data_IF_530166263638
#
_entry.id   IF_530166263638
#
_cell.length_a   1.000
_cell.length_b   1.000
_cell.length_c   1.000
_cell.angle_alpha   90.00
_cell.angle_beta   90.00
_cell.angle_gamma   90.00
#
_symmetry.space_group_name_H-M   'P 1'
#
loop_
_entity.id
_entity.type
_entity.pdbx_description
1 polymer ?
#
# COMPACT_ATOMS: atom_id res chain seq x y z
N UNK A 1 37.81 -1.07 -40.16
CA UNK A 1 38.07 -1.36 -38.99
C UNK A 1 36.93 -1.31 -38.26
N UNK A 2 36.00 -2.34 -38.04
CA UNK A 2 34.67 -2.62 -37.47
C UNK A 2 34.78 -2.91 -35.90
N UNK A 3 34.93 -1.17 -35.08
CA UNK A 3 34.69 -1.29 -33.95
C UNK A 3 34.04 -2.45 -32.99
N UNK A 4 34.23 -3.33 -32.09
CA UNK A 4 33.27 -4.11 -31.29
C UNK A 4 32.25 -3.19 -30.77
N UNK A 5 31.28 -3.45 -31.53
CA UNK A 5 30.00 -2.82 -30.41
C UNK A 5 29.39 -4.18 -29.80
N UNK A 6 29.29 -3.68 -28.29
CA UNK A 6 29.48 -4.47 -27.21
C UNK A 6 27.74 -4.92 -26.94
N UNK A 7 27.20 -4.89 -27.75
CA UNK A 7 25.78 -5.53 -27.48
C UNK A 7 25.75 -6.26 -26.95
N UNK A 8 26.00 -7.14 -25.33
CA UNK A 8 25.56 -7.75 -24.88
C UNK A 8 23.99 -7.83 -24.75
N UNK A 9 23.59 -8.77 -25.70
CA UNK A 9 22.23 -9.87 -25.35
C UNK A 9 21.74 -10.88 -25.00
N UNK A 10 21.37 -10.69 -23.77
CA UNK A 10 20.76 -11.56 -22.20
C UNK A 10 19.39 -12.23 -23.05
N UNK A 11 19.01 -13.36 -23.90
CA UNK A 11 17.99 -13.76 -23.81
C UNK A 11 17.97 -14.70 -22.91
N UNK A 12 16.53 -14.66 -22.23
CA UNK A 12 16.15 -15.26 -20.87
C UNK A 12 14.65 -16.59 -21.29
N UNK A 13 14.58 -17.61 -20.55
CA UNK A 13 13.73 -18.37 -21.03
C UNK A 13 12.94 -17.87 -19.83
N UNK A 14 12.04 -17.18 -19.56
CA UNK A 14 11.04 -17.33 -18.26
C UNK A 14 9.69 -18.14 -18.47
N UNK A 15 9.40 -19.24 -17.83
CA UNK A 15 8.48 -20.39 -17.40
C UNK A 15 7.18 -19.72 -17.36
N UNK A 16 6.39 -19.90 -18.17
CA UNK A 16 4.61 -19.03 -17.90
C UNK A 16 4.26 -18.93 -17.37
N UNK A 17 4.27 -17.35 -16.53
CA UNK A 17 3.97 -17.18 -14.87
C UNK A 17 2.46 -16.80 -15.63
N UNK A 18 1.86 -17.63 -15.26
CA UNK A 18 0.45 -18.16 -14.83
C UNK A 18 -0.40 -16.72 -13.99
N UNK A 19 -1.11 -15.96 -14.62
CA UNK A 19 -1.87 -15.25 -14.28
C UNK A 19 -3.30 -15.69 -13.40
N UNK A 20 -3.72 -14.72 -12.05
CA UNK A 20 -4.81 -15.18 -11.58
C UNK A 20 -5.91 -14.30 -12.79
N UNK A 21 -7.36 -14.85 -12.17
CA UNK A 21 -8.67 -14.07 -13.23
C UNK A 21 -8.64 -12.75 -13.29
N UNK A 22 -7.44 -12.26 -12.25
CA UNK A 22 -7.80 -10.78 -12.33
C UNK A 22 -6.56 -9.80 -13.17
N UNK A 23 -5.74 -11.13 -14.09
CA UNK A 23 -4.23 -10.75 -14.56
C UNK A 23 -3.35 -10.43 -14.06
N UNK A 24 -3.40 -10.76 -12.92
CA UNK A 24 -2.02 -10.74 -12.16
C UNK A 24 -1.73 -11.70 -10.94
N UNK A 25 -0.36 -12.20 -11.27
CA UNK A 25 0.33 -12.94 -9.92
C UNK A 25 1.59 -12.38 -9.73
N UNK A 26 1.84 -12.87 -8.15
CA UNK A 26 2.93 -13.22 -7.36
C UNK A 26 4.19 -13.19 -8.28
N UNK A 27 3.76 -14.34 -9.11
CA UNK A 27 5.64 -14.24 -10.13
C UNK A 27 5.63 -13.32 -11.06
N UNK A 28 4.69 -12.68 -11.97
CA UNK A 28 4.06 -11.09 -12.74
C UNK A 28 5.02 -10.24 -11.53
N UNK A 29 4.69 -9.89 -10.35
CA UNK A 29 4.69 -9.08 -9.92
C UNK A 29 6.33 -9.13 -9.27
N UNK A 30 6.92 -10.24 -8.96
CA UNK A 30 8.21 -10.42 -9.04
C UNK A 30 9.23 -10.14 -10.42
N UNK A 31 8.64 -10.47 -11.66
CA UNK A 31 8.82 -10.07 -12.99
C UNK A 31 9.14 -8.48 -13.48
N UNK A 32 8.12 -8.13 -12.83
CA UNK A 32 8.26 -6.45 -13.10
C UNK A 32 8.80 -6.02 -12.40
N UNK A 33 8.93 -6.33 -11.10
CA UNK A 33 9.63 -6.19 -9.87
C UNK A 33 11.87 -5.83 -10.55
N UNK A 34 11.85 -7.25 -10.73
CA UNK A 34 13.39 -7.70 -11.34
C UNK A 34 13.51 -6.74 -12.28
N UNK A 35 12.96 -6.72 -13.40
CA UNK A 35 12.96 -5.98 -14.85
C UNK A 35 12.97 -4.52 -14.67
N UNK A 36 12.35 -4.09 -13.47
CA UNK A 36 12.62 -2.72 -12.86
C UNK A 36 14.51 -2.31 -12.15
N UNK A 37 14.39 -3.40 -11.47
CA UNK A 37 16.20 -2.73 -10.95
C UNK A 37 16.88 -3.29 -11.69
N UNK A 38 17.04 -3.82 -11.93
CA UNK A 38 17.98 -4.45 -13.21
C UNK A 38 18.36 -3.28 -14.40
N UNK A 39 17.07 -3.30 -14.77
CA UNK A 39 16.93 -1.82 -16.02
C UNK A 39 17.26 -0.52 -15.33
N UNK A 40 17.08 0.10 -13.93
CA UNK A 40 17.88 0.65 -13.32
C UNK A 40 19.32 0.75 -12.80
N UNK A 41 19.18 -0.51 -12.62
CA UNK A 41 21.04 -0.38 -12.69
C UNK A 41 21.94 -1.04 -14.54
N UNK A 42 20.94 -1.30 -14.88
CA UNK A 42 21.56 -1.00 -16.61
C UNK A 42 21.36 0.35 -17.28
N UNK A 43 21.25 1.44 -16.31
CA UNK A 43 21.04 2.66 -17.27
C UNK A 43 19.72 2.88 -18.38
N UNK A 44 18.69 1.41 -18.24
CA UNK A 44 17.76 1.71 -19.48
C UNK A 44 16.63 2.76 -18.91
N UNK A 45 16.61 3.28 -20.35
CA UNK A 45 14.44 4.06 -20.00
C UNK A 45 13.18 3.24 -20.31
N UNK A 46 12.81 3.29 -19.00
CA UNK A 46 11.53 1.98 -18.95
C UNK A 46 10.54 2.24 -19.84
N UNK A 47 10.77 3.77 -20.37
CA UNK A 47 9.57 3.90 -21.24
C UNK A 47 10.23 3.71 -22.94
N UNK A 48 11.40 3.08 -22.90
CA UNK A 48 11.74 3.65 -24.54
C UNK A 48 12.32 2.26 -24.42
N UNK A 49 12.90 1.56 -24.09
CA UNK A 49 13.26 0.16 -24.43
C UNK A 49 12.39 -0.72 -23.88
N UNK A 50 11.96 -2.04 -24.70
CA UNK A 50 10.65 -2.76 -24.33
C UNK A 50 11.71 -3.71 -22.77
N UNK A 51 10.91 -3.38 -22.04
CA UNK A 51 10.89 -4.78 -20.69
C UNK A 51 11.36 -6.05 -21.34
N UNK A 52 12.19 -6.38 -20.74
CA UNK A 52 12.67 -7.95 -20.50
C UNK A 52 11.98 -8.22 -22.22
N UNK A 53 12.24 -8.57 -23.20
CA UNK A 53 11.57 -9.46 -24.11
C UNK A 53 11.31 -10.52 -24.14
N UNK A 54 9.71 -10.64 -24.65
CA UNK A 54 9.10 -11.73 -24.62
C UNK A 54 9.99 -11.95 -26.11
N UNK A 55 9.86 -12.90 -27.35
CA UNK A 55 10.30 -12.64 -28.12
C UNK A 55 8.88 -12.32 -28.77
N UNK A 56 9.00 -10.92 -29.59
CA UNK A 56 7.60 -10.19 -30.34
C UNK A 56 7.13 -11.34 -31.25
N UNK A 57 7.93 -12.14 -32.31
CA UNK A 57 7.80 -12.71 -33.82
C UNK A 57 6.79 -13.93 -33.93
N UNK A 58 6.38 -14.76 -32.73
CA UNK A 58 5.64 -15.87 -33.53
C UNK A 58 4.32 -15.71 -32.60
N UNK A 59 3.53 -15.68 -33.72
CA UNK A 59 2.07 -15.89 -33.43
C UNK A 59 1.33 -16.99 -33.96
N UNK A 60 2.23 -18.33 -34.00
CA UNK A 60 1.30 -19.50 -34.58
C UNK A 60 1.34 -20.08 -33.38
N UNK A 61 0.46 -21.57 -33.47
CA UNK A 61 0.00 -22.34 -32.78
C UNK A 61 0.70 -23.86 -32.96
N UNK A 62 1.76 -24.14 -33.68
CA UNK A 62 2.78 -25.10 -33.48
C UNK A 62 3.76 -25.00 -32.17
N UNK A 63 4.12 -26.19 -31.11
CA UNK A 63 4.44 -26.33 -30.53
C UNK A 63 6.30 -27.24 -30.77
N UNK A 64 6.34 -27.68 -32.05
CA UNK A 64 7.76 -28.42 -32.53
C UNK A 64 8.61 -27.67 -33.11
N UNK A 65 7.85 -26.24 -33.74
CA UNK A 65 8.86 -25.31 -34.02
C UNK A 65 9.97 -24.23 -33.20
N UNK A 66 10.14 -25.06 -31.96
CA UNK A 66 11.06 -24.33 -31.51
C UNK A 66 12.84 -24.82 -31.81
N UNK A 67 13.30 -24.66 -32.49
CA UNK A 67 14.53 -25.26 -33.16
C UNK A 67 15.30 -23.92 -32.25
N UNK A 68 16.03 -24.34 -30.78
CA UNK A 68 16.81 -23.54 -29.92
C UNK A 68 18.02 -24.00 -30.15
N UNK A 69 18.59 -22.26 -30.85
CA UNK A 69 20.10 -22.27 -30.80
C UNK A 69 20.79 -22.79 -29.19
N UNK A 70 21.55 -23.88 -29.11
CA UNK A 70 22.03 -24.62 -27.89
C UNK A 70 23.08 -23.50 -27.16
N UNK A 71 22.59 -23.05 -26.96
CA UNK A 71 23.89 -21.48 -25.99
C UNK A 71 23.05 -21.23 -24.55
N UNK A 72 22.68 -21.93 -23.94
CA UNK A 72 22.03 -21.37 -22.22
C UNK A 72 22.36 -22.53 -21.52
N UNK A 73 23.69 -22.71 -20.48
CA UNK A 73 23.63 -23.83 -19.68
C UNK A 73 23.42 -23.59 -17.79
N UNK A 74 22.89 -22.58 -18.39
CA UNK A 74 22.83 -22.12 -16.59
C UNK A 74 21.00 -21.33 -16.75
N UNK A 75 20.35 -22.10 -15.84
CA UNK A 75 18.61 -21.60 -15.58
C UNK A 75 19.28 -20.76 -13.73
N UNK A 76 18.77 -19.56 -13.69
CA UNK A 76 18.49 -18.89 -12.44
C UNK A 76 17.33 -18.49 -12.14
N UNK A 77 17.06 -18.99 -11.14
CA UNK A 77 15.98 -17.95 -10.16
C UNK A 77 15.81 -17.06 -10.00
N UNK A 78 14.82 -16.22 -10.71
CA UNK A 78 14.25 -14.60 -10.78
C UNK A 78 14.18 -14.15 -9.29
N UNK A 79 14.12 -14.88 -8.45
CA UNK A 79 14.16 -14.06 -7.06
C UNK A 79 15.96 -14.18 -6.01
N UNK A 80 16.76 -14.94 -6.73
CA UNK A 80 18.05 -15.30 -6.59
C UNK A 80 18.57 -14.26 -7.18
N UNK A 81 18.37 -13.97 -8.64
CA UNK A 81 18.97 -13.03 -9.69
C UNK A 81 18.64 -11.50 -9.02
N UNK A 82 17.36 -11.23 -8.57
CA UNK A 82 17.08 -9.64 -7.81
C UNK A 82 18.05 -9.28 -6.88
N UNK A 83 17.99 -10.69 -5.78
CA UNK A 83 18.89 -10.56 -4.33
C UNK A 83 20.36 -10.07 -5.34
N UNK A 84 20.74 -11.11 -5.95
CA UNK A 84 21.85 -10.62 -6.37
C UNK A 84 22.36 -8.98 -6.73
N UNK A 85 21.22 -8.68 -7.80
CA UNK A 85 21.33 -7.50 -8.17
C UNK A 85 21.21 -6.69 -7.89
N UNK A 86 20.13 -6.44 -6.40
CA UNK A 86 20.22 -5.97 -5.03
C UNK A 86 21.28 -5.27 -4.01
N UNK A 87 21.87 -6.45 -4.02
CA UNK A 87 23.20 -6.74 -3.25
C UNK A 87 24.63 -5.93 -3.98
N UNK A 88 24.42 -5.60 -5.40
CA UNK A 88 25.55 -4.79 -6.22
C UNK A 88 25.38 -3.44 -6.52
N UNK A 89 23.67 -3.42 -6.03
CA UNK A 89 23.03 -1.97 -6.37
C UNK A 89 23.25 -1.31 -5.00
N UNK A 90 23.53 -1.70 -4.31
CA UNK A 90 23.39 -1.28 -2.21
C UNK A 90 21.59 -1.18 -2.15
N UNK A 91 20.81 -1.64 -3.20
CA UNK A 91 19.36 -1.39 -3.03
C UNK A 91 18.98 -2.15 -1.92
N UNK A 92 18.27 -1.40 -0.44
CA UNK A 92 17.01 -2.19 0.22
C UNK A 92 16.80 -3.50 -0.02
N UNK A 93 16.78 -4.73 -0.10
CA UNK A 93 15.88 -6.05 0.05
C UNK A 93 14.53 -5.63 0.83
N UNK A 94 13.41 -5.62 -0.21
CA UNK A 94 12.10 -5.59 -0.30
C UNK A 94 11.84 -5.73 1.66
N UNK A 95 11.93 -5.20 2.30
CA UNK A 95 11.19 -5.34 3.57
C UNK A 95 9.66 -5.35 3.60
N UNK A 96 8.77 -6.35 4.36
CA UNK A 96 7.64 -6.21 4.68
C UNK A 96 7.43 -5.12 5.17
N UNK A 97 6.34 -3.94 5.23
CA UNK A 97 6.11 -3.07 6.34
C UNK A 97 5.78 -4.10 7.47
N UNK A 98 6.72 -3.21 8.31
CA UNK A 98 6.63 -3.68 9.95
C UNK A 98 5.31 -3.32 10.41
N UNK A 99 4.90 -3.54 10.78
CA UNK A 99 3.25 -2.89 11.81
C UNK A 99 3.98 -1.68 11.93
N UNK A 100 3.18 -0.38 11.93
CA UNK A 100 3.82 0.67 12.16
C UNK A 100 3.12 1.12 13.41
N UNK A 101 2.00 0.26 14.00
CA UNK A 101 1.29 0.69 15.05
C UNK A 101 1.51 -0.05 15.64
N UNK A 102 1.22 0.12 17.41
CA UNK A 102 1.59 -0.60 18.49
C UNK A 102 -0.38 -1.66 18.55
N UNK A 103 -0.79 -0.57 18.40
CA UNK A 103 -2.56 -0.82 17.78
C UNK A 103 -3.52 -0.49 17.11
N UNK A 104 -4.68 -0.74 16.82
CA UNK A 104 -5.80 -0.34 16.32
C UNK A 104 -6.24 1.38 16.79
N UNK A 105 -6.10 1.42 17.83
CA UNK A 105 -6.39 2.48 18.36
C UNK A 105 -5.77 3.62 18.26
N UNK A 106 -4.25 3.60 18.26
CA UNK A 106 -3.06 3.95 18.03
C UNK A 106 -3.29 4.72 16.09
N UNK A 107 -3.41 3.69 15.84
CA UNK A 107 -3.56 3.95 14.00
C UNK A 107 -5.11 4.99 13.86
N UNK A 108 -6.40 4.80 14.54
CA UNK A 108 -7.40 5.99 14.96
C UNK A 108 -6.73 7.22 15.41
N UNK A 109 -6.33 7.24 15.72
CA UNK A 109 -6.05 8.63 16.55
C UNK A 109 -5.33 9.27 16.04
N UNK A 110 -3.76 8.65 15.09
CA UNK A 110 -2.56 9.17 14.23
C UNK A 110 -3.64 9.47 13.32
N UNK A 111 -4.46 9.38 12.62
CA UNK A 111 -5.60 9.66 11.37
C UNK A 111 -6.26 10.74 11.32
N UNK A 112 -6.78 10.51 12.67
CA UNK A 112 -7.73 11.49 13.22
C UNK A 112 -6.82 12.69 13.46
N UNK A 113 -5.70 13.07 14.28
CA UNK A 113 -4.33 14.02 13.84
C UNK A 113 -4.36 14.43 12.70
N UNK A 114 -4.07 13.73 12.14
CA UNK A 114 -3.49 13.58 10.07
C UNK A 114 -4.59 14.68 9.74
N UNK A 115 -5.97 13.91 10.11
CA UNK A 115 -7.09 14.91 9.33
C UNK A 115 -7.62 16.00 9.76
N UNK A 116 -7.00 16.37 11.35
CA UNK A 116 -7.24 17.50 11.70
C UNK A 116 -6.14 18.96 11.60
N UNK A 117 -4.95 18.36 11.59
CA UNK A 117 -4.15 19.21 10.66
C UNK A 117 -4.10 19.47 9.55
N UNK A 118 -4.55 18.54 8.56
CA UNK A 118 -5.21 19.05 7.16
C UNK A 118 -6.14 19.70 6.80
N UNK A 119 -7.37 19.36 8.16
CA UNK A 119 -8.24 20.42 8.04
C UNK A 119 -8.02 21.64 8.22
N UNK A 120 -7.25 21.98 9.88
CA UNK A 120 -6.60 23.28 9.80
C UNK A 120 -5.74 23.73 9.22
N UNK A 121 -4.68 23.33 8.22
CA UNK A 121 -4.08 23.57 6.84
C UNK A 121 -4.86 24.60 6.31
N UNK A 122 -6.02 23.47 5.97
CA UNK A 122 -6.77 24.03 4.76
C UNK A 122 -7.19 25.46 5.00
N UNK A 123 -8.01 25.25 6.41
CA UNK A 123 -8.85 26.61 7.28
C UNK A 123 -7.90 27.96 6.72
N UNK A 124 -6.44 28.06 6.99
CA UNK A 124 -5.39 28.63 7.31
C UNK A 124 -5.29 28.97 5.72
N UNK A 125 -5.08 27.79 4.51
CA UNK A 125 -4.98 28.17 3.60
C UNK A 125 -5.71 29.59 2.61
N UNK A 126 -7.22 28.94 3.00
CA UNK A 126 -8.49 29.48 2.86
C UNK A 126 -8.39 30.98 3.47
N UNK A 127 -8.00 31.17 4.36
CA UNK A 127 -7.95 32.15 5.01
C UNK A 127 -6.92 33.67 4.43
N UNK A 128 -5.72 32.66 4.27
CA UNK A 128 -4.80 33.61 3.66
C UNK A 128 -5.14 34.27 2.29
N UNK A 129 -5.87 33.38 1.32
CA UNK A 129 -5.94 33.03 0.14
C UNK A 129 -7.17 34.46 -0.16
N UNK A 130 -8.05 34.17 0.92
CA UNK A 130 -9.21 35.37 0.84
C UNK A 130 -9.11 36.79 1.72
N UNK A 131 -7.80 36.92 2.24
CA UNK A 131 -7.23 37.93 3.41
C UNK A 131 -6.35 38.68 2.06
N UNK A 132 -5.52 38.14 1.36
CA UNK A 132 -4.15 38.23 0.80
C UNK A 132 -4.07 38.00 -0.78
N UNK A 133 -5.15 37.22 -1.06
CA UNK A 133 -5.31 36.95 -2.40
C UNK A 133 -4.70 37.09 -3.71
N UNK A 134 -5.22 38.10 -3.79
CA UNK A 134 -4.92 39.54 -5.13
C UNK A 134 -4.00 40.39 -4.52
N UNK A 135 -3.49 40.57 -3.17
CA UNK A 135 -2.40 41.33 -2.97
C UNK A 135 -1.34 40.93 -2.61
N UNK A 136 -1.16 39.66 -2.39
CA UNK A 136 -0.14 38.89 -2.79
C UNK A 136 -0.03 38.22 -3.54
N UNK A 137 -0.03 38.33 -4.99
CA UNK A 137 0.01 38.61 -6.25
C UNK A 137 0.49 40.15 -6.88
N UNK A 138 0.41 41.09 -6.22
CA UNK A 138 0.87 41.81 -6.62
C UNK A 138 1.98 42.22 -5.99
N UNK A 139 2.34 41.53 -5.02
CA UNK A 139 3.62 41.74 -3.80
C UNK A 139 4.93 40.91 -4.54
N UNK A 140 3.84 39.71 -4.89
CA UNK A 140 4.80 38.79 -5.60
C UNK A 140 5.81 38.83 -6.91
N UNK A 141 6.99 39.02 -6.22
CA UNK A 141 7.82 39.43 -7.38
C UNK A 141 8.34 38.51 -8.73
N UNK A 142 7.88 37.76 -8.32
CA UNK A 142 8.26 36.36 -9.55
C UNK A 142 6.59 36.13 -10.69
N UNK A 143 5.76 37.00 -10.32
CA UNK A 143 4.65 36.93 -11.38
C UNK A 143 5.04 37.80 -12.11
N UNK A 144 4.83 37.45 -13.23
CA UNK A 144 5.06 38.14 -15.17
C UNK A 144 3.69 38.52 -15.25
N UNK A 145 3.26 39.94 -15.55
CA UNK A 145 1.58 40.24 -15.72
C UNK A 145 0.70 39.40 -15.07
N UNK A 146 0.89 39.25 -13.57
CA UNK A 146 -0.03 38.29 -13.13
C UNK A 146 0.16 37.17 -13.17
N UNK A 147 0.82 36.43 -13.70
CA UNK A 147 0.91 34.82 -13.49
C UNK A 147 2.60 34.44 -13.35
N UNK A 148 2.01 33.70 -12.37
CA UNK A 148 3.66 32.27 -12.57
C UNK A 148 4.22 32.15 -13.02
N UNK A 149 5.16 32.38 -14.14
CA UNK A 149 5.63 31.51 -15.17
C UNK A 149 6.43 30.21 -14.78
N UNK A 150 6.40 29.67 -15.07
CA UNK A 150 7.72 27.67 -14.61
C UNK A 150 8.28 27.60 -15.61
N UNK A 151 9.64 27.12 -14.94
CA UNK A 151 10.67 26.98 -15.78
C UNK A 151 10.72 25.49 -16.13
N UNK A 152 11.00 24.86 -17.03
CA UNK A 152 11.52 23.54 -17.12
C UNK A 152 13.38 23.69 -16.78
N UNK A 153 14.18 24.72 -17.71
CA UNK A 153 15.40 25.45 -17.32
C UNK A 153 15.63 26.30 -18.00
N UNK A 154 16.52 27.25 -16.74
CA UNK A 154 16.92 28.66 -17.48
C UNK A 154 16.52 28.95 -18.79
N UNK A 155 15.40 30.50 -18.81
CA UNK A 155 15.00 30.52 -20.30
C UNK A 155 13.92 29.55 -20.96
N UNK A 156 13.94 28.59 -20.50
CA UNK A 156 12.99 27.38 -21.11
C UNK A 156 11.47 27.41 -20.25
N UNK A 157 10.26 28.10 -20.53
CA UNK A 157 9.29 28.07 -19.99
C UNK A 157 8.41 26.75 -20.20
N UNK A 158 7.67 26.28 -18.99
CA UNK A 158 7.08 25.10 -18.81
C UNK A 158 5.49 25.98 -19.13
N UNK A 159 5.08 26.00 -20.61
CA UNK A 159 4.53 26.85 -21.21
C UNK A 159 2.98 26.20 -20.71
N UNK A 160 2.56 24.88 -20.84
CA UNK A 160 1.36 24.19 -21.00
C UNK A 160 0.63 24.41 -19.47
N UNK A 161 2.24 24.33 -18.71
CA UNK A 161 1.63 23.60 -17.37
C UNK A 161 1.54 25.15 -16.72
N UNK A 162 1.83 25.84 -16.76
CA UNK A 162 1.72 27.46 -16.13
C UNK A 162 0.54 27.53 -16.76
N UNK A 163 -0.15 27.58 -18.00
CA UNK A 163 -1.32 27.95 -18.59
C UNK A 163 -2.53 26.91 -17.86
N UNK A 164 -2.02 25.88 -17.83
CA UNK A 164 -2.84 24.93 -17.30
C UNK A 164 -3.02 25.35 -15.48
N UNK A 165 -2.00 25.45 -14.91
CA UNK A 165 -1.87 26.27 -13.00
C UNK A 165 -2.43 27.24 -12.94
N UNK A 166 -2.60 28.37 -13.98
CA UNK A 166 -3.22 29.43 -14.10
C UNK A 166 -4.66 29.69 -14.26
N UNK A 167 -5.08 28.82 -15.24
CA UNK A 167 -6.46 28.69 -15.71
C UNK A 167 -7.13 27.55 -14.22
N UNK A 168 -6.35 26.59 -13.59
CA UNK A 168 -6.70 25.99 -12.14
C UNK A 168 -7.24 27.34 -10.80
N UNK A 169 -5.88 28.18 -10.79
CA UNK A 169 -6.67 28.87 -9.40
C UNK A 169 -7.55 30.17 -10.50
N UNK A 170 -7.72 30.69 -11.34
CA UNK A 170 -9.08 31.18 -11.91
C UNK A 170 -9.73 30.77 -11.56
N UNK A 171 -10.53 29.32 -12.21
CA UNK A 171 -11.14 28.65 -11.75
C UNK A 171 -11.76 28.73 -10.51
N UNK A 172 -10.65 28.02 -9.46
CA UNK A 172 -10.69 28.58 -7.74
C UNK A 172 -11.01 29.62 -7.34
N UNK A 173 -10.82 30.67 -8.09
CA UNK A 173 -11.46 32.43 -7.44
C UNK A 173 -12.48 32.39 -7.93
N UNK A 174 -13.26 31.95 -9.41
CA UNK A 174 -14.33 32.17 -9.58
C UNK A 174 -15.55 31.00 -9.02
N UNK A 175 -15.11 30.17 -8.53
CA UNK A 175 -15.90 29.00 -7.42
C UNK A 175 -16.10 30.15 -5.80
N UNK A 176 -15.02 30.87 -5.22
CA UNK A 176 -14.70 31.44 -4.38
C UNK A 176 -15.84 32.52 -4.36
N UNK A 177 -15.44 33.29 -4.97
CA UNK A 177 -16.66 34.15 -5.75
C UNK A 177 -18.08 34.35 -6.26
N UNK A 178 -18.37 33.11 -5.96
CA UNK A 178 -19.80 32.53 -6.55
C UNK A 178 -19.80 32.49 -7.87
N UNK A 179 -19.25 32.72 -8.70
CA UNK A 179 -19.34 33.17 -10.52
C UNK A 179 -19.34 31.60 -11.20
N UNK A 180 -20.12 31.84 -12.52
CA UNK A 180 -20.64 30.86 -12.99
C UNK A 180 -18.91 30.95 -13.72
N UNK A 181 -18.39 29.56 -13.58
CA UNK A 181 -17.07 28.89 -14.25
C UNK A 181 -17.39 27.94 -15.59
N UNK A 182 -17.64 29.36 -16.64
CA UNK A 182 -18.10 28.89 -18.06
C UNK A 182 -16.32 28.49 -18.90
N UNK A 183 -16.71 27.86 -19.90
CA UNK A 183 -15.87 26.95 -20.57
C UNK A 183 -14.98 28.34 -21.13
N UNK A 184 -15.37 29.17 -21.94
CA UNK A 184 -14.80 30.74 -21.94
C UNK A 184 -13.53 31.46 -21.11
N UNK A 185 -14.04 31.62 -20.11
CA UNK A 185 -13.53 32.09 -19.13
C UNK A 185 -12.37 31.43 -18.52
N UNK A 186 -12.35 30.17 -18.40
CA UNK A 186 -10.63 28.80 -18.43
C UNK A 186 -10.07 29.16 -19.62
N UNK A 187 -10.80 29.26 -20.66
CA UNK A 187 -9.80 28.99 -21.57
C UNK A 187 -9.03 30.39 -21.89
N UNK A 188 -9.84 31.52 -22.03
CA UNK A 188 -9.09 32.78 -21.72
C UNK A 188 -7.70 33.09 -20.58
N UNK A 189 -7.87 32.10 -19.63
CA UNK A 189 -7.24 32.45 -18.65
C UNK A 189 -6.13 31.63 -19.27
N UNK A 190 -6.06 30.66 -19.41
CA UNK A 190 -5.22 29.15 -20.33
C UNK A 190 -4.59 30.07 -21.44
N UNK A 191 -5.04 30.45 -22.24
CA UNK A 191 -4.31 31.22 -23.44
C UNK A 191 -3.54 32.74 -23.00
N UNK A 192 -4.03 33.62 -21.78
CA UNK A 192 -3.41 34.80 -21.21
C UNK A 192 -2.19 34.43 -21.02
N UNK A 193 -2.11 33.14 -20.06
CA UNK A 193 -1.06 32.42 -19.32
C UNK A 193 0.17 31.40 -20.57
N UNK A 194 -0.34 30.93 -21.46
CA UNK A 194 0.26 30.45 -22.29
C UNK A 194 1.25 31.70 -23.15
N UNK A 195 0.05 32.33 -23.36
CA UNK A 195 1.26 33.70 -24.93
C UNK A 195 2.26 34.60 -23.27
N UNK A 196 1.62 34.67 -22.35
CA UNK A 196 2.86 35.24 -21.50
C UNK A 196 4.22 33.86 -20.95
N UNK A 197 3.82 32.84 -20.74
CA UNK A 197 4.69 31.79 -21.01
C UNK A 197 5.62 31.56 -22.05
N UNK A 198 5.20 31.87 -23.43
CA UNK A 198 5.76 31.45 -24.63
C UNK A 198 6.58 33.43 -25.00
N UNK A 199 6.34 34.73 -24.34
CA UNK A 199 7.02 35.56 -24.54
C UNK A 199 7.98 35.39 -23.69
N UNK A 200 8.23 35.19 -22.38
CA UNK A 200 9.58 35.04 -21.58
C UNK A 200 10.21 33.75 -21.69
N UNK A 201 9.88 32.52 -22.35
CA UNK A 201 10.36 31.86 -22.03
C UNK A 201 10.12 30.86 -22.97
N UNK A 202 9.95 31.43 -24.18
CA UNK A 202 9.71 31.07 -25.96
C UNK A 202 10.97 29.61 -26.26
N UNK A 203 11.98 30.14 -26.01
CA UNK A 203 13.46 29.30 -26.39
C UNK A 203 13.49 28.92 -27.44
N UNK A 204 13.14 30.20 -28.57
CA UNK A 204 13.28 30.10 -30.20
C UNK A 204 11.73 29.41 -30.31
N UNK A 205 10.98 28.53 -29.19
CA UNK A 205 10.00 27.79 -30.11
C UNK A 205 9.10 28.44 -30.55
N UNK A 206 8.45 27.96 -31.67
CA UNK A 206 7.17 28.13 -32.06
C UNK A 206 5.85 28.27 -30.76
N UNK A 207 5.23 29.13 -31.12
CA UNK A 207 3.56 28.84 -30.16
C UNK A 207 2.87 28.04 -30.67
N UNK A 208 3.22 26.51 -30.17
CA UNK A 208 2.22 25.37 -30.20
C UNK A 208 1.02 25.70 -29.37
N UNK A 209 0.30 26.32 -29.58
CA UNK A 209 -1.11 26.62 -28.20
C UNK A 209 -2.14 25.29 -29.23
N UNK A 210 -2.79 24.53 -28.24
CA UNK A 210 -3.80 23.17 -28.40
C UNK A 210 -4.52 23.71 -29.56
N UNK A 211 -5.69 22.79 -30.20
CA UNK A 211 -6.65 23.20 -30.99
C UNK A 211 -7.91 23.62 -30.39
N UNK A 212 -8.90 24.48 -30.54
CA UNK A 212 -9.99 24.91 -30.10
C UNK A 212 -10.65 23.51 -28.96
N UNK A 213 -10.91 22.83 -29.94
CA UNK A 213 -11.72 21.42 -29.71
C UNK A 213 -10.93 20.87 -27.80
N UNK A 214 -9.46 20.93 -28.17
CA UNK A 214 -8.27 20.48 -26.86
C UNK A 214 -8.93 21.31 -26.07
N UNK A 215 -8.37 22.61 -26.52
CA UNK A 215 -8.99 23.49 -24.73
C UNK A 215 -10.55 24.00 -24.60
N UNK A 216 -11.62 23.31 -25.12
CA UNK A 216 -12.92 23.39 -24.31
C UNK A 216 -12.80 21.94 -23.73
N UNK A 217 -12.41 20.56 -23.77
CA UNK A 217 -12.21 19.42 -23.21
C UNK A 217 -11.08 19.97 -21.99
N UNK A 218 -10.22 20.53 -21.95
CA UNK A 218 -9.28 20.92 -20.82
C UNK A 218 -9.83 21.81 -19.55
N UNK A 219 -10.77 22.63 -20.15
CA UNK A 219 -11.67 23.55 -19.51
C UNK A 219 -12.72 22.73 -18.77
N UNK A 220 -13.64 21.88 -19.65
CA UNK A 220 -14.42 20.73 -18.78
C UNK A 220 -13.84 20.15 -17.81
N UNK A 221 -12.26 19.57 -17.94
CA UNK A 221 -11.50 19.03 -16.45
C UNK A 221 -11.32 19.50 -16.05
N UNK A 222 -10.98 21.01 -15.72
CA UNK A 222 -10.60 22.25 -14.90
C UNK A 222 -12.01 22.54 -14.02
N UNK A 223 -13.01 22.47 -14.78
CA UNK A 223 -14.05 22.61 -14.11
C UNK A 223 -14.63 21.20 -13.19
N UNK A 224 -14.22 20.16 -13.84
CA UNK A 224 -14.14 18.59 -13.13
C UNK A 224 -13.18 18.75 -12.04
N UNK A 225 -12.00 19.14 -12.17
CA UNK A 225 -11.38 19.27 -10.76
C UNK A 225 -11.32 19.97 -9.79
N UNK A 226 -12.03 20.97 -9.95
CA UNK A 226 -12.52 22.20 -8.84
C UNK A 226 -13.49 21.77 -8.09
N UNK A 227 -14.54 21.48 -8.93
CA UNK A 227 -15.79 20.59 -8.37
C UNK A 227 -15.73 19.63 -7.65
N UNK A 228 -15.18 18.58 -8.46
CA UNK A 228 -15.08 17.14 -7.56
C UNK A 228 -14.18 16.94 -6.74
N UNK A 229 -13.04 18.03 -6.62
CA UNK A 229 -11.92 18.02 -5.61
C UNK A 229 -11.00 16.89 -5.60
N UNK A 230 -10.99 16.28 -7.15
CA UNK A 230 -10.24 15.14 -7.37
C UNK A 230 -8.42 15.51 -8.10
N UNK A 231 -8.12 16.07 -6.58
CA UNK A 231 -6.45 16.15 -7.47
C UNK A 231 -6.33 14.81 -6.88
N UNK A 232 -5.82 14.24 -8.35
CA UNK A 232 -4.91 13.50 -8.42
C UNK A 232 -3.07 14.22 -8.74
N UNK A 233 -3.18 14.53 -7.26
CA UNK A 233 -1.81 15.10 -7.22
C UNK A 233 -0.70 14.41 -8.12
N UNK A 234 -0.39 15.54 -9.18
CA UNK A 234 0.95 15.08 -9.95
C UNK A 234 2.17 15.78 -9.24
N UNK A 235 2.28 15.27 -7.60
CA UNK A 235 3.70 15.34 -7.25
C UNK A 235 3.89 14.22 -6.59
N UNK A 236 5.47 13.62 -6.22
CA UNK A 236 5.34 12.34 -5.50
C UNK A 236 4.58 13.02 -4.00
N UNK A 237 3.67 12.30 -3.43
CA UNK A 237 3.12 12.62 -2.46
C UNK A 237 4.25 12.79 -1.61
N UNK A 238 4.34 14.00 -0.76
CA UNK A 238 4.86 13.73 0.60
C UNK A 238 4.07 12.98 1.94
N UNK A 239 2.94 13.80 1.42
CA UNK A 239 1.71 12.67 2.41
C UNK A 239 1.99 11.05 2.23
N UNK A 240 2.51 10.55 3.10
CA UNK A 240 2.50 9.27 3.51
C UNK A 240 0.59 8.48 3.48
N UNK A 241 0.49 8.11 2.29
CA UNK A 241 -0.90 7.57 2.66
C UNK A 241 -1.61 6.24 3.31
N UNK A 242 -2.36 6.19 3.86
CA UNK A 242 -2.35 5.05 4.64
C UNK A 242 -2.55 3.80 3.49
N UNK A 243 -1.73 2.67 4.37
CA UNK A 243 -1.59 1.61 3.59
C UNK A 243 -2.68 0.20 3.22
N UNK A 244 -3.00 -0.23 2.51
CA UNK A 244 -3.96 -1.27 2.00
C UNK A 244 -4.59 -2.12 3.43
N UNK A 245 -3.51 -2.03 4.04
CA UNK A 245 -4.03 -3.03 5.38
C UNK A 245 -4.58 -1.99 6.61
N UNK A 246 -3.63 -0.73 6.48
CA UNK A 246 -4.37 0.30 7.48
C UNK A 246 -5.72 0.50 6.90
N UNK A 247 -6.07 0.60 5.99
CA UNK A 247 -7.49 0.77 5.36
C UNK A 247 -8.47 -0.32 5.78
N UNK A 248 -7.51 -1.45 5.17
CA UNK A 248 -8.66 -2.58 6.14
C UNK A 248 -9.01 -2.48 7.43
N UNK A 249 -8.10 -2.73 8.27
CA UNK A 249 -8.13 -1.84 10.14
C UNK A 249 -8.86 -0.80 10.45
N UNK A 250 -8.93 0.18 8.99
CA UNK A 250 -10.23 1.68 9.82
C UNK A 250 -11.38 0.94 8.97
N UNK A 251 -11.37 0.28 8.00
CA UNK A 251 -12.56 -0.31 7.53
C UNK A 251 -13.24 -1.21 8.62
N UNK A 252 -12.91 -1.83 9.56
CA UNK A 252 -13.23 -3.22 10.67
C UNK A 252 -13.44 -2.20 11.77
N UNK A 253 -12.13 -1.19 12.04
CA UNK A 253 -12.03 -0.94 13.69
C UNK A 253 -12.63 0.37 13.65
N UNK A 254 -12.71 1.17 12.65
CA UNK A 254 -12.92 2.94 12.29
C UNK A 254 -14.66 2.72 12.83
N UNK A 255 -14.98 4.14 12.83
CA UNK A 255 -16.44 4.68 13.20
C UNK A 255 -17.64 3.49 12.32
N UNK A 256 -17.31 3.84 10.79
CA UNK A 256 -18.08 3.38 10.26
C UNK A 256 -18.11 1.19 10.08
N UNK A 257 -16.81 0.79 10.31
CA UNK A 257 -16.82 -0.35 10.82
C UNK A 257 -17.28 -1.21 12.01
N UNK A 258 -16.83 -0.13 13.47
CA UNK A 258 -17.85 0.11 14.38
C UNK A 258 -19.39 -0.34 14.30
N UNK A 259 -19.71 0.71 13.96
CA UNK A 259 -21.45 1.06 14.07
C UNK A 259 -21.82 -0.25 12.89
N UNK A 260 -21.32 -0.84 11.87
CA UNK A 260 -21.92 -1.98 11.70
C UNK A 260 -21.62 -3.30 11.86
N UNK A 261 -20.09 -3.61 12.64
CA UNK A 261 -19.97 -4.78 13.35
C UNK A 261 -21.23 -4.12 14.63
N UNK A 262 -21.87 -3.30 15.32
CA UNK A 262 -22.57 -2.97 16.77
C UNK A 262 -24.05 -3.53 16.10
N UNK A 263 -24.44 -2.92 14.44
CA UNK A 263 -25.88 -3.01 13.54
C UNK A 263 -25.86 -4.78 13.51
N UNK A 264 -24.75 -5.63 13.29
CA UNK A 264 -24.74 -6.92 12.94
C UNK A 264 -25.22 -7.72 14.31
N UNK A 265 -24.75 -7.16 15.51
CA UNK A 265 -25.13 -7.95 17.10
C UNK A 265 -26.17 -7.46 17.24
N UNK A 266 -27.07 -6.29 16.99
CA UNK A 266 -28.25 -5.74 17.84
C UNK A 266 -29.31 -6.57 17.73
N UNK A 267 -29.85 -7.69 16.55
CA UNK A 267 -30.53 -8.67 16.63
C UNK A 267 -29.72 -9.74 17.17
N UNK A 268 -29.76 -10.46 18.22
CA UNK A 268 -29.26 -11.45 18.81
C UNK A 268 -29.99 -12.67 17.82
N UNK A 269 -31.08 -12.76 17.48
CA UNK A 269 -31.59 -13.78 17.12
C UNK A 269 -31.40 -14.06 15.95
N UNK A 270 -30.56 -13.27 14.83
CA UNK A 270 -30.04 -13.13 13.62
C UNK A 270 -29.49 -14.76 13.52
N UNK A 271 -29.51 -14.81 11.98
CA UNK A 271 -28.86 -16.07 11.60
C UNK A 271 -26.81 -15.84 11.96
N UNK A 272 -26.95 -14.46 11.70
CA UNK A 272 -25.30 -14.25 11.90
C UNK A 272 -25.08 -14.42 13.24
N UNK A 273 -25.49 -13.59 14.84
CA UNK A 273 -25.34 -13.73 15.89
C UNK A 273 -26.01 -15.29 16.13
N UNK A 274 -26.49 -16.51 15.96
CA UNK A 274 -26.60 -17.66 16.32
C UNK A 274 -25.54 -18.40 15.79
N UNK A 275 -25.11 -17.76 14.53
CA UNK A 275 -23.92 -18.34 13.82
C UNK A 275 -22.58 -18.28 14.64
N UNK A 276 -22.41 -17.22 14.73
CA UNK A 276 -21.22 -16.55 15.64
C UNK A 276 -21.61 -17.41 17.28
N UNK A 277 -22.80 -17.22 18.11
CA UNK A 277 -22.74 -18.01 18.99
C UNK A 277 -22.53 -19.76 19.08
N UNK A 278 -22.64 -20.21 17.86
CA UNK A 278 -23.02 -21.47 17.59
C UNK A 278 -21.17 -21.85 17.89
N UNK A 279 -20.46 -20.98 17.05
CA UNK A 279 -19.18 -21.55 17.10
C UNK A 279 -18.25 -20.93 18.32
N UNK A 280 -18.90 -20.38 19.23
CA UNK A 280 -18.35 -19.85 20.50
C UNK A 280 -18.75 -20.89 21.30
N UNK A 281 -19.88 -21.51 21.63
CA UNK A 281 -20.02 -22.45 22.17
C UNK A 281 -19.64 -24.06 21.78
N UNK A 282 -19.08 -24.42 20.69
CA UNK A 282 -18.41 -25.62 20.16
C UNK A 282 -17.09 -25.61 20.18
N UNK A 283 -16.38 -24.20 20.23
CA UNK A 283 -14.81 -23.82 21.28
C UNK A 283 -14.92 -24.11 22.24
N UNK A 284 -16.13 -23.08 23.29
CA UNK A 284 -15.86 -23.42 24.66
C UNK A 284 -16.39 -25.26 25.06
N UNK A 285 -16.75 -26.20 24.30
CA UNK A 285 -16.94 -27.69 24.23
C UNK A 285 -15.52 -28.62 24.09
N UNK A 286 -14.99 -27.81 23.14
CA UNK A 286 -13.60 -28.15 22.85
C UNK A 286 -12.59 -28.40 24.26
N UNK A 287 -12.70 -26.91 25.04
CA UNK A 287 -11.95 -26.53 26.30
C UNK A 287 -12.55 -27.14 27.05
N UNK A 288 -13.38 -27.44 27.53
CA UNK A 288 -13.85 -28.12 28.46
C UNK A 288 -13.85 -30.24 28.44
N UNK A 289 -13.74 -30.38 27.21
CA UNK A 289 -13.43 -31.70 26.68
C UNK A 289 -11.43 -32.08 27.21
N UNK A 290 -11.01 -30.70 26.73
CA UNK A 290 -9.56 -30.93 27.10
C UNK A 290 -9.24 -30.96 28.74
N UNK A 291 -10.10 -30.05 29.27
CA UNK A 291 -10.28 -29.91 30.77
C UNK A 291 -10.21 -31.33 31.73
N UNK A 292 -11.68 -32.20 31.03
CA UNK A 292 -12.22 -33.28 31.57
C UNK A 292 -11.11 -34.62 31.03
N UNK A 293 -10.36 -34.56 29.89
CA UNK A 293 -8.93 -34.99 29.36
C UNK A 293 -7.87 -35.36 30.81
N UNK A 294 -7.66 -33.91 30.59
CA UNK A 294 -6.54 -33.76 31.51
C UNK A 294 -6.53 -33.78 32.96
N UNK A 295 -7.93 -33.85 33.48
CA UNK A 295 -8.33 -34.38 34.65
C UNK A 295 -7.88 -35.71 35.03
N UNK A 296 -8.83 -36.76 33.83
CA UNK A 296 -8.65 -38.00 33.39
C UNK A 296 -6.99 -38.47 33.60
N UNK A 297 -5.95 -38.01 32.82
CA UNK A 297 -4.53 -38.11 32.57
C UNK A 297 -3.80 -37.81 33.73
N UNK A 298 -4.58 -36.62 34.72
CA UNK A 298 -3.35 -36.60 35.83
C UNK A 298 -3.94 -38.14 36.75
N UNK A 299 -5.08 -38.21 36.97
CA UNK A 299 -5.80 -39.11 37.74
C UNK A 299 -4.96 -40.74 37.72
N UNK A 300 -4.84 -40.74 36.45
CA UNK A 300 -4.69 -41.87 35.83
C UNK A 300 -2.99 -42.13 36.20
N UNK A 301 -2.35 -40.85 35.73
CA UNK A 301 -0.84 -40.83 36.16
C UNK A 301 -0.42 -40.88 38.01
N UNK A 302 -1.43 -40.16 38.35
CA UNK A 302 -1.24 -40.14 39.94
C UNK A 302 -1.74 -41.47 40.82
N UNK A 303 -2.47 -42.20 40.37
CA UNK A 303 -2.92 -43.27 40.70
C UNK A 303 -2.04 -44.88 40.31
N UNK A 304 -1.55 -44.80 39.31
CA UNK A 304 -0.57 -45.23 38.33
C UNK A 304 0.66 -45.46 39.73
N UNK A 305 1.51 -44.25 40.35
CA UNK A 305 2.44 -43.74 40.76
C UNK A 305 2.24 -44.23 42.31
N UNK A 306 1.19 -43.69 43.02
CA UNK A 306 0.87 -44.43 44.20
C UNK A 306 0.61 -45.86 44.04
N UNK A 307 0.26 -46.75 43.15
CA UNK A 307 0.46 -48.14 43.17
C UNK A 307 2.16 -48.74 42.92
N UNK A 308 3.08 -47.72 42.97
CA UNK A 308 4.17 -47.97 43.17
C UNK A 308 4.65 -47.62 44.03
N UNK A 309 4.13 -47.51 44.85
CA UNK A 309 4.10 -46.62 46.34
C UNK A 309 4.73 -45.26 46.59
N UNK A 310 4.67 -44.51 45.39
CA UNK A 310 5.11 -43.33 45.98
C UNK A 310 4.17 -42.34 45.60
N UNK A 311 3.86 -41.01 45.91
CA UNK A 311 2.66 -39.63 45.53
C UNK A 311 3.53 -38.60 44.72
N UNK A 312 3.46 -38.77 43.24
CA UNK A 312 4.33 -37.67 42.71
C UNK A 312 4.14 -36.07 43.16
N UNK A 313 5.23 -35.21 42.75
CA UNK A 313 5.28 -34.23 42.94
C UNK A 313 3.98 -33.05 42.06
N UNK A 314 3.95 -32.35 42.02
CA UNK A 314 3.01 -31.37 41.07
C UNK A 314 3.74 -31.08 39.90
N UNK A 315 5.16 -30.74 40.71
CA UNK A 315 6.40 -30.73 38.99
C UNK A 315 6.67 -31.48 38.07
N UNK A 316 6.51 -32.75 38.55
CA UNK A 316 6.97 -34.11 38.04
C UNK A 316 5.33 -34.58 37.31
N UNK A 317 4.49 -34.10 38.18
CA UNK A 317 3.22 -34.25 37.10
C UNK A 317 3.01 -33.48 35.78
N UNK A 318 3.43 -32.43 36.42
CA UNK A 318 3.25 -30.88 35.01
C UNK A 318 4.28 -31.75 34.12
N UNK A 319 5.23 -31.91 34.08
CA UNK A 319 6.80 -32.58 33.28
C UNK A 319 5.98 -33.53 32.67
N UNK A 320 5.28 -34.78 32.96
CA UNK A 320 4.96 -35.82 32.35
C UNK A 320 3.91 -35.40 31.58
N UNK A 321 2.88 -34.76 31.86
CA UNK A 321 1.75 -34.95 30.98
C UNK A 321 1.72 -33.19 29.82
N UNK A 322 2.90 -32.81 30.03
CA UNK A 322 3.14 -31.32 29.51
C UNK A 322 2.22 -30.43 29.78
N UNK A 323 2.00 -30.23 31.28
CA UNK A 323 1.06 -29.29 31.56
C UNK A 323 1.63 -28.14 32.69
N UNK A 324 1.19 -26.94 32.97
CA UNK A 324 1.46 -26.14 34.22
C UNK A 324 1.35 -26.50 35.13
N UNK A 325 2.20 -26.67 36.47
CA UNK A 325 2.42 -26.91 37.37
C UNK A 325 1.18 -26.10 38.58
N UNK A 326 0.38 -25.01 37.81
CA UNK A 326 -0.61 -24.29 38.38
C UNK A 326 -1.90 -24.66 37.94
N UNK A 327 -1.74 -25.55 36.43
CA UNK A 327 -2.94 -26.09 36.24
C UNK A 327 -3.37 -28.06 36.62
N UNK A 328 -2.33 -28.41 37.16
CA UNK A 328 -1.84 -29.48 37.85
C UNK A 328 -2.57 -29.21 39.33
N UNK A 329 -2.01 -27.85 40.10
CA UNK A 329 -2.64 -27.58 41.42
C UNK A 329 -4.07 -27.38 41.33
N UNK A 330 -4.93 -27.07 40.31
CA UNK A 330 -6.33 -26.66 40.17
C UNK A 330 -6.96 -28.01 40.27
N UNK A 331 -6.60 -29.03 38.90
CA UNK A 331 -6.98 -30.07 38.66
C UNK A 331 -6.87 -31.00 39.87
N UNK A 332 -6.22 -31.29 40.43
CA UNK A 332 -5.69 -32.08 41.62
C UNK A 332 -6.39 -31.81 42.84
N UNK A 333 -7.07 -30.15 42.74
CA UNK A 333 -7.78 -29.44 43.66
C UNK A 333 -8.97 -29.85 43.50
N UNK A 334 -9.31 -30.10 42.07
CA UNK A 334 -10.97 -30.62 41.56
C UNK A 334 -11.54 -31.99 41.68
N UNK A 335 -10.43 -32.71 41.59
CA UNK A 335 -10.21 -34.05 41.99
C UNK A 335 -9.87 -34.84 43.06
N UNK A 336 -10.49 -33.85 43.99
CA UNK A 336 -10.27 -34.36 45.35
C UNK A 336 -8.70 -35.00 45.88
N UNK A 337 -7.61 -34.77 44.98
CA UNK A 337 -6.55 -35.19 45.10
C UNK A 337 -5.83 -34.95 46.53
N UNK A 338 -5.46 -35.01 47.16
CA UNK A 338 -4.83 -34.24 48.34
C UNK A 338 -3.55 -35.26 48.63
N UNK A 339 -2.29 -34.79 48.51
CA UNK A 339 -1.03 -35.51 48.95
C UNK A 339 -0.49 -35.02 50.24
N UNK A 340 -0.45 -35.65 51.45
CA UNK A 340 0.48 -35.83 52.59
C UNK A 340 1.40 -34.15 52.74
N UNK A 341 1.32 -33.40 53.65
CA UNK A 341 2.65 -32.36 53.57
C UNK A 341 3.78 -32.53 54.50
N UNK A 342 4.49 -33.35 53.34
CA UNK A 342 6.31 -33.45 54.16
C UNK A 342 7.02 -33.61 52.85
N UNK A 343 8.65 -32.93 54.05
CA UNK A 343 9.60 -32.79 52.77
C UNK A 343 9.92 -34.06 52.31
N UNK A 344 10.06 -34.07 50.60
CA UNK A 344 10.38 -35.51 49.88
C UNK A 344 11.75 -36.11 51.18
N UNK A 345 11.85 -37.49 51.14
CA UNK A 345 12.82 -38.54 51.73
C UNK A 345 13.57 -38.18 50.45
N UNK A 346 15.14 -37.50 50.98
CA UNK A 346 15.88 -37.98 50.27
C UNK A 346 16.05 -39.23 49.74
N UNK A 347 16.41 -39.24 48.41
CA UNK A 347 16.73 -40.34 47.80
C UNK A 347 18.43 -40.51 47.86
#
# INVERSE_FOLDING_TARGET
RSGPSGTAQCLWLIDPVYADESGKSPNMALLAATSRTLGGFLDHDPNFAHRFSRSPFYTGESPDRYIWYRQHHRIDRLSDFIREVREVTDEPQHVSPRQEFSSGRELIEKVKARREQAQAFRAIADEIEVEMGEETDRCNPDLVDGVLVRWINPGRAARDETAFRHALKTAHRLRAAGERMTDAAIIDAYERAYNIAQREGGDGRAAEMPPMRDRQTMARRVRGYVTQGKTDSYGTPTAKYATTSQRKALATMGRRGGQKAAERWSDRESDYAKGALAELKTANMKRSFSTDENKGRVLAYVSSRKREGYDPARVEVANELGLSVRRVNELRKELGISRKRGRPAKK
#
